data_IF_059079846621
#
_entry.id   IF_059079846621
#
_cell.length_a   1.000
_cell.length_b   1.000
_cell.length_c   1.000
_cell.angle_alpha   90.00
_cell.angle_beta   90.00
_cell.angle_gamma   90.00
#
_symmetry.space_group_name_H-M   'P 1'
#
loop_
_entity.id
_entity.type
_entity.pdbx_description
1 polymer ?
#
# COMPACT_ATOMS: atom_id res chain seq x y z
N UNK A 1 -18.90 23.29 1.39
CA UNK A 1 -17.47 22.57 2.06
C UNK A 1 -17.43 21.06 2.45
N UNK A 2 -16.97 20.16 1.87
CA UNK A 2 -16.82 18.91 1.99
C UNK A 2 -15.42 18.71 3.13
N UNK A 3 -16.20 19.12 4.37
CA UNK A 3 -15.13 18.64 5.75
C UNK A 3 -14.33 17.62 5.41
N UNK A 4 -13.11 17.23 5.19
CA UNK A 4 -12.48 16.64 4.84
C UNK A 4 -12.50 15.52 6.15
N UNK A 5 -12.54 14.36 5.74
CA UNK A 5 -12.89 13.16 6.55
C UNK A 5 -11.60 12.72 6.91
N UNK A 6 -11.24 13.10 8.23
CA UNK A 6 -10.34 11.96 8.29
C UNK A 6 -10.31 10.66 9.63
N UNK A 7 -9.64 9.89 9.26
CA UNK A 7 -9.42 8.60 10.58
C UNK A 7 -9.72 9.28 12.51
N UNK A 8 -10.77 8.74 12.82
CA UNK A 8 -10.83 9.05 14.25
C UNK A 8 -9.66 8.37 14.81
N UNK A 9 -9.86 8.27 16.15
CA UNK A 9 -8.49 7.85 16.89
C UNK A 9 -8.89 6.21 17.29
N UNK A 10 -10.43 5.26 17.15
CA UNK A 10 -10.35 4.06 16.76
C UNK A 10 -10.14 3.92 15.52
N UNK A 11 -10.26 4.73 14.63
CA UNK A 11 -9.98 4.25 13.38
C UNK A 11 -8.59 4.17 13.22
N UNK A 12 -7.66 5.10 13.47
CA UNK A 12 -6.59 4.96 13.39
C UNK A 12 -5.60 3.86 14.70
N UNK A 13 -6.03 3.15 15.31
CA UNK A 13 -5.66 1.95 16.12
C UNK A 13 -6.17 0.96 14.92
N UNK A 14 -7.08 1.02 14.38
CA UNK A 14 -7.52 -0.12 13.14
C UNK A 14 -6.53 0.14 11.99
N UNK A 15 -5.67 0.92 11.63
CA UNK A 15 -4.90 1.41 10.70
C UNK A 15 -3.65 0.67 11.36
N UNK A 16 -3.25 0.99 12.48
CA UNK A 16 -1.75 0.72 13.60
C UNK A 16 -1.83 -1.02 13.22
N UNK A 17 -3.18 -1.45 13.71
CA UNK A 17 -3.03 -2.81 13.80
C UNK A 17 -3.11 -3.89 12.37
N UNK A 18 -3.54 -2.95 11.14
CA UNK A 18 -3.34 -3.84 9.70
C UNK A 18 -1.78 -3.36 9.47
N UNK A 19 -1.65 -2.51 9.71
CA UNK A 19 0.12 -2.23 9.13
C UNK A 19 0.47 -3.14 9.33
N UNK A 20 0.93 -3.82 11.33
CA UNK A 20 1.19 -4.88 11.76
C UNK A 20 1.77 -6.02 11.17
N UNK A 21 -0.25 -6.61 11.24
CA UNK A 21 -0.42 -7.67 10.41
C UNK A 21 -0.41 -8.05 8.98
N UNK A 22 -0.20 -6.63 7.82
CA UNK A 22 0.36 -6.20 6.68
C UNK A 22 1.91 -6.57 6.72
N UNK A 23 2.87 -5.88 7.35
CA UNK A 23 4.19 -6.27 7.56
C UNK A 23 4.19 -7.59 8.15
N UNK A 24 3.72 -8.58 8.76
CA UNK A 24 4.13 -10.02 9.30
C UNK A 24 3.91 -10.78 7.83
N UNK A 25 2.46 -10.61 7.36
CA UNK A 25 2.02 -11.52 6.34
C UNK A 25 3.07 -11.28 5.15
N UNK A 26 3.47 -10.05 4.64
CA UNK A 26 4.27 -9.73 3.33
C UNK A 26 5.90 -10.20 3.89
N UNK A 27 6.83 -10.28 5.34
CA UNK A 27 7.45 -10.96 5.76
C UNK A 27 7.48 -12.17 5.49
N UNK A 28 6.47 -13.44 5.79
CA UNK A 28 6.54 -14.51 5.65
C UNK A 28 6.39 -14.98 3.99
N UNK A 29 5.65 -13.73 3.32
CA UNK A 29 5.57 -14.28 1.89
C UNK A 29 6.95 -14.18 0.92
N UNK A 30 7.32 -12.83 1.30
CA UNK A 30 8.70 -12.67 0.65
C UNK A 30 9.90 -13.15 1.22
N UNK A 31 9.81 -13.60 2.38
CA UNK A 31 11.17 -14.68 3.15
C UNK A 31 12.23 -13.35 3.42
N UNK A 32 11.49 -12.26 4.09
CA UNK A 32 12.23 -11.09 4.66
C UNK A 32 12.54 -11.15 5.63
N UNK A 33 13.50 -10.80 6.11
CA UNK A 33 13.61 -10.20 7.95
C UNK A 33 13.54 -8.91 8.11
N UNK A 34 12.99 -8.57 9.20
CA UNK A 34 12.72 -7.41 9.63
C UNK A 34 14.03 -6.59 9.65
N UNK A 35 15.29 -6.59 9.75
CA UNK A 35 16.41 -5.83 9.44
C UNK A 35 16.65 -5.63 7.81
N UNK A 36 16.03 -6.06 6.66
CA UNK A 36 15.29 -5.74 5.55
C UNK A 36 14.75 -4.54 5.38
N UNK A 37 13.70 -4.31 6.26
CA UNK A 37 12.39 -3.52 6.25
C UNK A 37 13.36 -2.21 6.87
N UNK A 38 14.35 -2.62 7.89
CA UNK A 38 15.25 -1.16 8.47
C UNK A 38 16.03 -0.71 7.20
N UNK A 39 16.21 -1.79 6.80
CA UNK A 39 16.91 -1.01 5.51
C UNK A 39 16.67 0.06 4.51
N UNK A 40 15.20 -0.75 4.31
CA UNK A 40 14.39 0.00 2.92
C UNK A 40 13.66 0.52 3.53
N UNK A 41 14.00 2.08 4.09
CA UNK A 41 12.93 2.82 4.59
C UNK A 41 11.45 3.25 4.00
N UNK A 42 10.51 2.91 4.89
CA UNK A 42 8.74 3.51 4.47
C UNK A 42 8.60 3.83 5.65
N UNK A 43 7.42 5.02 5.48
CA UNK A 43 6.41 5.16 6.19
C UNK A 43 4.93 5.51 5.64
N UNK A 44 4.41 5.13 6.71
CA UNK A 44 2.90 5.32 6.20
C UNK A 44 2.07 6.01 7.26
N UNK A 45 1.51 7.05 6.43
CA UNK A 45 0.93 8.86 6.90
C UNK A 45 -0.50 8.41 6.61
N UNK A 46 -1.33 8.84 7.08
CA UNK A 46 -2.65 9.42 7.13
C UNK A 46 -3.39 10.67 6.11
N UNK A 47 -4.29 10.63 6.11
CA UNK A 47 -4.61 12.70 5.72
C UNK A 47 -3.91 13.34 6.76
N UNK A 48 -4.52 13.48 7.31
CA UNK A 48 -4.01 13.95 8.67
C UNK A 48 -2.21 14.72 8.78
N UNK A 49 -1.41 14.01 8.10
CA UNK A 49 0.24 14.20 8.16
C UNK A 49 0.64 13.95 6.84
N UNK A 50 -0.64 14.17 5.72
CA UNK A 50 0.23 14.19 4.49
C UNK A 50 0.07 16.23 4.13
N UNK A 51 1.18 15.96 3.17
CA UNK A 51 1.39 17.35 2.15
C UNK A 51 0.46 17.54 1.07
N UNK A 52 -0.14 18.55 0.47
CA UNK A 52 -1.09 18.92 -0.50
C UNK A 52 -0.88 18.26 -1.26
N UNK A 53 0.58 17.89 -1.99
CA UNK A 53 0.49 17.21 -3.68
C UNK A 53 0.77 15.58 -3.01
N UNK A 54 0.37 15.09 -1.63
CA UNK A 54 0.43 13.38 -0.94
C UNK A 54 -1.02 13.40 -1.19
N UNK A 55 -2.30 14.44 -0.74
CA UNK A 55 -3.33 14.19 -0.84
C UNK A 55 -4.06 14.06 -2.24
N UNK A 56 -4.66 12.96 -2.84
CA UNK A 56 -4.79 12.84 -4.18
C UNK A 56 -6.35 12.38 -4.55
N UNK A 57 -6.98 12.77 -4.81
CA UNK A 57 -8.80 11.93 -5.30
C UNK A 57 -8.57 10.60 -6.12
N UNK A 58 -9.14 9.62 -6.05
CA UNK A 58 -9.33 9.10 -6.64
C UNK A 58 -9.00 7.78 -5.98
N UNK A 59 -7.75 7.28 -5.75
CA UNK A 59 -6.99 5.71 -5.04
C UNK A 59 -7.26 5.95 -3.80
N UNK A 60 -7.17 4.56 -3.00
CA UNK A 60 -7.55 5.02 -1.51
C UNK A 60 -6.30 5.13 -0.71
N UNK A 61 -5.00 4.83 -1.91
CA UNK A 61 -3.63 4.62 -0.95
C UNK A 61 -2.81 5.25 -2.21
N UNK A 62 -1.59 5.33 -2.20
CA UNK A 62 -0.62 5.72 -2.85
C UNK A 62 0.68 5.52 -2.31
N UNK A 63 1.77 4.80 -3.24
CA UNK A 63 2.92 4.70 -2.78
C UNK A 63 3.81 5.70 -3.24
N UNK A 64 4.58 6.84 -2.65
CA UNK A 64 5.54 7.70 -3.21
C UNK A 64 7.18 7.64 -2.63
N UNK A 65 7.73 7.48 -3.99
CA UNK A 65 9.07 7.38 -3.61
C UNK A 65 9.60 8.88 -3.65
N UNK A 66 10.77 8.81 -2.02
CA UNK A 66 11.75 10.04 -2.48
C UNK A 66 12.78 9.65 -2.42
N UNK A 67 13.74 10.03 -2.82
CA UNK A 67 15.23 10.47 -2.90
C UNK A 67 15.66 11.11 -2.23
N UNK A 68 16.76 10.69 -0.94
CA UNK A 68 17.48 11.78 -0.18
C UNK A 68 18.99 11.27 -0.05
N UNK A 69 19.81 12.72 -0.06
CA UNK A 69 21.33 12.65 0.11
C UNK A 69 21.53 13.03 1.29
N UNK A 70 22.29 11.81 2.06
CA UNK A 70 23.23 12.43 3.61
C UNK A 70 23.33 13.91 3.49
N UNK A 71 24.06 14.33 4.17
CA UNK A 71 24.31 15.68 4.27
C UNK A 71 25.41 16.16 4.33
N UNK A 72 26.33 14.84 4.53
CA UNK A 72 27.55 15.09 5.08
C UNK A 72 28.86 14.17 3.98
N UNK A 73 28.11 13.93 2.93
CA UNK A 73 29.34 12.85 1.67
C UNK A 73 29.75 14.04 0.55
N UNK A 74 30.80 13.70 0.94
CA UNK A 74 31.56 14.31 0.11
C UNK A 74 31.82 13.31 -1.19
N UNK A 75 31.34 11.98 -1.30
CA UNK A 75 31.44 11.55 -2.24
C UNK A 75 29.93 10.52 -2.83
N UNK A 76 29.55 11.41 -4.35
CA UNK A 76 28.31 10.16 -4.73
C UNK A 76 27.71 8.96 -4.32
N UNK A 77 28.01 8.48 -3.47
CA UNK A 77 27.46 7.15 -3.39
C UNK A 77 26.27 7.02 -2.03
N UNK A 78 26.07 8.25 -1.23
CA UNK A 78 25.12 8.38 -0.37
C UNK A 78 23.69 8.82 -0.67
N UNK A 79 23.16 8.47 -1.59
CA UNK A 79 21.51 8.62 -1.97
C UNK A 79 20.78 7.36 -1.42
N UNK A 80 20.05 7.35 -0.83
CA UNK A 80 18.77 6.35 -0.43
C UNK A 80 17.41 7.10 -0.78
N UNK A 81 16.77 5.81 -1.14
CA UNK A 81 15.34 5.89 -1.57
C UNK A 81 14.45 5.33 -0.29
N UNK A 82 13.42 6.60 -0.03
CA UNK A 82 12.67 6.05 1.15
C UNK A 82 11.16 6.28 0.34
N UNK A 83 10.47 5.66 0.97
CA UNK A 83 8.73 5.56 0.17
C UNK A 83 7.84 5.59 1.36
N UNK A 84 6.78 6.27 0.73
CA UNK A 84 5.91 6.72 1.54
C UNK A 84 4.40 6.20 1.33
N UNK A 85 3.66 5.63 1.90
CA UNK A 85 2.21 5.37 1.56
C UNK A 85 1.47 5.95 2.49
N UNK A 86 0.69 6.81 1.21
CA UNK A 86 0.03 8.21 1.57
C UNK A 86 -1.87 7.59 1.49
N UNK A 87 -2.37 7.23 2.91
CA UNK A 87 -3.99 6.62 2.89
C UNK A 87 -4.87 7.94 2.95
N UNK A 88 -5.52 7.46 1.72
CA UNK A 88 -6.85 8.60 1.53
C UNK A 88 -7.77 8.46 2.26
N UNK A 89 -7.74 8.64 3.66
CA UNK A 89 -9.07 8.31 5.09
C UNK A 89 -10.42 8.49 4.33
N UNK A 90 -10.39 10.26 3.57
CA UNK A 90 -11.91 10.36 2.99
C UNK A 90 -12.68 9.24 1.99
N UNK A 91 -11.38 8.64 0.73
CA UNK A 91 -11.75 7.91 -0.05
C UNK A 91 -11.79 6.41 0.70
N UNK A 92 -11.50 6.00 1.63
CA UNK A 92 -11.79 4.68 2.15
C UNK A 92 -12.87 5.16 2.83
N UNK A 93 -12.95 5.74 3.80
CA UNK A 93 -14.43 5.99 4.56
C UNK A 93 -15.71 6.33 3.60
N UNK A 94 -15.29 6.70 2.92
CA UNK A 94 -16.76 7.11 1.56
C UNK A 94 -16.99 5.41 1.15
N UNK A 95 -15.52 4.67 0.78
CA UNK A 95 -16.20 3.36 0.49
C UNK A 95 -16.67 2.56 1.25
N UNK A 96 -16.75 2.60 2.82
CA UNK A 96 -16.98 1.62 3.84
C UNK A 96 -18.49 2.06 3.86
N UNK A 97 -18.79 3.54 4.18
CA UNK A 97 -19.94 4.30 4.03
C UNK A 97 -21.14 3.93 2.89
N UNK A 98 -20.28 3.49 1.98
CA UNK A 98 -21.28 3.53 0.26
C UNK A 98 -21.62 2.01 0.16
N UNK A 99 -20.75 0.86 0.57
CA UNK A 99 -20.73 -0.03 0.49
C UNK A 99 -21.35 -1.23 2.00
N UNK A 100 -22.36 -1.54 1.99
CA UNK A 100 -23.03 -2.24 2.84
C UNK A 100 -22.16 -3.49 3.73
N UNK A 101 -21.77 -4.21 2.26
CA UNK A 101 -21.15 -5.21 2.58
C UNK A 101 -19.49 -5.00 2.93
N UNK A 102 -18.71 -3.83 2.83
CA UNK A 102 -17.18 -3.37 3.02
C UNK A 102 -17.03 -3.06 4.30
N UNK A 103 -16.18 -3.49 5.31
CA UNK A 103 -16.16 -3.61 6.71
C UNK A 103 -14.09 -2.68 6.77
N UNK A 104 -14.37 -1.76 7.70
CA UNK A 104 -13.01 -0.75 7.82
C UNK A 104 -11.80 -1.53 7.96
N UNK A 105 -12.21 -2.90 8.89
CA UNK A 105 -10.72 -3.24 9.40
C UNK A 105 -9.80 -4.47 8.38
N UNK A 106 -11.37 -4.97 7.80
CA UNK A 106 -10.91 -6.45 6.39
C UNK A 106 -9.96 -5.49 5.22
N UNK A 107 -11.06 -3.85 5.24
CA UNK A 107 -10.50 -3.20 3.72
C UNK A 107 -9.25 -2.54 3.97
N UNK A 108 -8.98 -1.77 5.03
CA UNK A 108 -7.49 -1.53 5.40
C UNK A 108 -6.30 -2.20 5.39
N UNK A 109 -6.81 -3.82 6.03
CA UNK A 109 -5.73 -4.81 5.72
C UNK A 109 -5.34 -4.96 4.24
N UNK A 110 -6.16 -4.92 3.43
CA UNK A 110 -6.38 -5.54 1.99
C UNK A 110 -5.53 -3.97 1.13
N UNK A 111 -5.75 -3.60 2.04
CA UNK A 111 -5.08 -1.40 1.40
C UNK A 111 -3.62 -1.69 1.81
N UNK A 112 -3.61 -1.53 3.21
CA UNK A 112 -2.36 -1.53 3.31
C UNK A 112 -1.35 -2.98 2.79
N UNK A 113 -2.10 -3.90 2.46
CA UNK A 113 -0.98 -5.35 1.76
C UNK A 113 -0.84 -4.96 0.87
N UNK A 114 -1.54 -4.27 -0.73
CA UNK A 114 -1.08 -4.30 -1.59
C UNK A 114 -0.09 -2.97 -1.62
N UNK A 115 -0.38 -1.80 -0.87
CA UNK A 115 1.06 -1.04 -0.79
C UNK A 115 2.02 -1.21 -0.62
N UNK A 116 2.44 -2.22 0.10
CA UNK A 116 3.64 -2.69 1.08
C UNK A 116 3.97 -3.92 0.18
N UNK A 117 3.13 -4.16 -0.62
CA UNK A 117 3.51 -5.79 -2.09
C UNK A 117 4.12 -4.49 -3.21
N UNK A 118 3.68 -3.12 -3.43
CA UNK A 118 4.57 -2.27 -4.14
C UNK A 118 5.80 -2.04 -3.83
N UNK A 119 6.23 -1.64 -2.84
CA UNK A 119 7.10 -1.23 -1.84
C UNK A 119 7.86 -2.26 -2.04
N UNK A 120 7.43 -3.47 -1.66
CA UNK A 120 8.41 -4.71 -2.04
C UNK A 120 8.86 -5.17 -3.14
N UNK A 121 8.05 -4.51 -4.24
CA UNK A 121 8.19 -5.13 -5.80
C UNK A 121 9.24 -3.65 -6.04
N UNK A 122 9.02 -2.47 -6.04
CA UNK A 122 9.77 -1.41 -5.99
C UNK A 122 11.37 -1.85 -5.91
N UNK A 123 11.68 -2.52 -4.72
CA UNK A 123 13.18 -2.21 -3.90
C UNK A 123 13.94 -3.84 -4.60
N UNK A 124 12.86 -4.96 -4.78
CA UNK A 124 13.39 -5.84 -5.53
C UNK A 124 13.51 -6.01 -6.81
N UNK A 125 12.93 -5.35 -7.82
CA UNK A 125 13.05 -5.55 -9.20
C UNK A 125 13.29 -3.75 -9.77
N UNK A 126 13.94 -3.27 -9.03
CA UNK A 126 14.41 -2.00 -9.32
C UNK A 126 14.56 -1.34 -10.68
N UNK A 127 15.37 -2.91 -11.35
CA UNK A 127 16.30 -3.02 -12.55
C UNK A 127 15.60 -3.37 -13.98
N UNK A 128 14.42 -3.67 -13.11
CA UNK A 128 13.51 -4.38 -15.00
C UNK A 128 12.47 -3.24 -15.32
N UNK A 129 12.02 -2.04 -14.55
CA UNK A 129 11.24 -1.19 -15.22
C UNK A 129 11.94 -0.03 -15.67
N UNK A 130 13.37 0.29 -16.02
CA UNK A 130 14.13 1.18 -16.65
C UNK A 130 13.67 1.19 -18.42
N UNK A 131 13.16 0.48 -18.51
CA UNK A 131 13.11 -0.34 -19.85
C UNK A 131 11.67 -0.01 -20.29
N UNK A 132 10.66 0.40 -20.34
CA UNK A 132 9.08 0.10 -20.55
C UNK A 132 8.41 1.26 -20.37
N UNK A 133 7.85 1.42 -21.45
CA UNK A 133 6.46 2.53 -22.00
C UNK A 133 5.93 2.87 -20.02
N UNK A 134 5.97 3.73 -19.62
CA UNK A 134 5.46 4.11 -17.93
C UNK A 134 4.13 3.52 -18.23
N UNK A 135 2.72 3.71 -18.56
CA UNK A 135 1.57 3.74 -18.92
C UNK A 135 1.17 2.37 -19.19
N UNK A 136 1.89 1.28 -20.09
CA UNK A 136 1.44 -0.11 -19.87
C UNK A 136 2.25 -0.80 -18.66
N UNK A 137 3.56 -0.12 -18.23
CA UNK A 137 3.94 -1.13 -16.89
C UNK A 137 2.82 -0.47 -15.67
N UNK A 138 2.28 0.55 -15.61
CA UNK A 138 1.21 0.40 -14.27
C UNK A 138 0.33 -0.30 -14.24
N UNK A 139 -0.24 -0.84 -15.33
CA UNK A 139 -1.64 -1.35 -15.22
C UNK A 139 -1.33 -3.05 -15.02
N UNK A 140 -0.44 -3.66 -15.69
CA UNK A 140 0.37 -4.88 -15.64
C UNK A 140 0.38 -4.51 -13.76
N UNK A 141 1.33 -3.74 -13.54
CA UNK A 141 1.93 -4.15 -12.21
C UNK A 141 0.86 -4.15 -11.34
N UNK A 142 0.02 -3.31 -11.18
CA UNK A 142 -1.46 -2.99 -10.71
C UNK A 142 -1.97 -4.47 -10.55
N UNK A 143 -2.56 -5.40 -11.60
CA UNK A 143 -2.68 -6.16 -11.76
C UNK A 143 -2.29 -7.19 -11.17
N UNK A 144 -0.42 -7.37 -10.72
CA UNK A 144 0.33 -8.48 -10.34
C UNK A 144 0.26 -7.65 -9.21
N UNK A 145 0.29 -6.62 -8.68
CA UNK A 145 -0.06 -6.59 -6.83
C UNK A 145 -1.40 -7.15 -6.50
N UNK A 146 -2.65 -7.05 -7.23
CA UNK A 146 -3.56 -6.97 -6.92
C UNK A 146 -3.43 -9.07 -6.27
N UNK A 147 -2.90 -9.36 -7.58
CA UNK A 147 -2.85 -10.85 -7.26
C UNK A 147 -2.02 -11.04 -6.55
N UNK A 148 -0.82 -10.92 -6.06
CA UNK A 148 -0.21 -10.92 -5.01
C UNK A 148 -0.91 -10.95 -3.85
N UNK A 149 -1.06 -9.93 -3.70
CA UNK A 149 -2.15 -9.19 -2.25
C UNK A 149 -3.02 -10.38 -2.19
N UNK A 150 -4.21 -10.85 -3.34
CA UNK A 150 -5.07 -11.36 -2.80
C UNK A 150 -4.09 -13.14 -2.83
N UNK A 151 -3.37 -13.64 -3.06
CA UNK A 151 -2.12 -14.67 -2.73
C UNK A 151 -2.07 -14.61 -1.34
N UNK A 152 -1.32 -13.56 -0.43
CA UNK A 152 -1.04 -13.28 0.54
C UNK A 152 -2.05 -13.49 1.85
N UNK A 153 -3.69 -12.98 1.06
CA UNK A 153 -4.65 -12.59 2.18
C UNK A 153 -5.61 -13.64 2.13
N UNK A 154 -5.53 -14.40 0.95
CA UNK A 154 -6.75 -15.91 0.88
C UNK A 154 -6.86 -16.36 1.91
N UNK A 155 -5.57 -17.37 2.24
CA UNK A 155 -5.42 -18.10 3.45
C UNK A 155 -5.57 -17.56 5.54
N UNK A 156 -5.43 -16.12 4.82
CA UNK A 156 -5.56 -15.24 6.01
C UNK A 156 -6.97 -15.63 7.17
N UNK A 157 -7.37 -16.04 8.49
CA UNK A 157 -9.03 -16.36 8.24
C UNK A 157 -9.17 -14.77 9.22
N UNK A 158 -9.33 -13.98 8.26
CA UNK A 158 -9.96 -12.71 8.45
C UNK A 158 -11.38 -12.64 8.65
N UNK A 159 -12.25 -11.94 9.45
CA UNK A 159 -13.94 -12.23 9.29
C UNK A 159 -13.89 -11.03 8.41
N UNK A 160 -14.80 -11.47 7.39
CA UNK A 160 -15.64 -10.86 6.02
C UNK A 160 -14.04 -9.58 5.03
N UNK A 161 -13.28 -10.73 5.12
CA UNK A 161 -12.17 -10.41 3.98
C UNK A 161 -12.96 -10.95 2.61
N UNK A 162 -13.51 -12.22 2.64
CA UNK A 162 -14.24 -12.59 1.12
C UNK A 162 -14.97 -11.45 0.71
N UNK A 163 -15.72 -10.33 1.12
CA UNK A 163 -16.28 -9.01 0.96
C UNK A 163 -15.18 -8.15 0.39
N UNK A 164 -14.23 -8.30 0.66
CA UNK A 164 -12.89 -7.53 0.00
C UNK A 164 -12.46 -7.89 -1.29
N UNK A 165 -12.68 -9.36 -1.01
CA UNK A 165 -12.02 -9.72 -2.58
C UNK A 165 -12.86 -9.41 -3.84
N UNK A 166 -14.37 -9.67 -3.09
CA UNK A 166 -15.27 -9.42 -4.13
C UNK A 166 -15.49 -7.75 -4.67
N UNK A 167 -15.30 -7.14 -3.95
CA UNK A 167 -15.38 -5.52 -3.70
C UNK A 167 -14.05 -5.17 -5.16
N UNK A 168 -12.91 -6.28 -5.16
CA UNK A 168 -11.81 -5.97 -5.80
C UNK A 168 -11.89 -6.93 -7.03
N UNK A 169 -12.69 -7.99 -7.15
CA UNK A 169 -12.69 -8.93 -8.28
C UNK A 169 -12.20 -8.96 -9.63
N UNK A 170 -12.65 -7.90 -9.98
CA UNK A 170 -12.52 -7.44 -11.51
C UNK A 170 -10.81 -7.21 -11.77
N UNK A 171 -9.65 -6.91 -10.69
CA UNK A 171 -8.53 -7.40 -10.62
C UNK A 171 -7.60 -8.60 -10.24
N UNK A 172 -8.69 -9.10 -9.35
CA UNK A 172 -7.95 -10.21 -8.99
C UNK A 172 -8.44 -11.51 -10.11
N UNK A 173 -9.23 -11.20 -11.22
CA UNK A 173 -9.73 -12.56 -11.71
C UNK A 173 -9.39 -12.18 -13.46
N UNK A 174 -8.12 -11.33 -13.27
CA UNK A 174 -7.03 -11.00 -14.87
C UNK A 174 -6.29 -12.42 -14.99
N UNK A 175 -6.02 -13.38 -14.31
CA UNK A 175 -4.85 -14.62 -14.43
C UNK A 175 -5.32 -15.02 -15.00
N UNK A 176 -6.85 -15.98 -15.43
CA UNK A 176 -7.38 -16.82 -16.45
C UNK A 176 -7.41 -16.93 -17.67
N UNK A 177 -6.50 -15.47 -18.16
CA UNK A 177 -6.28 -15.72 -19.45
C UNK A 177 -4.97 -16.13 -20.41
#
# INVERSE_FOLDING_TARGET
MNKACHFNTQELLKVDEAVKVSEELINNYFKMSSGQWLKNRYDIKTAKDLADHENVEGPFAQVIKYEGRKKDATLGSSSFSFYKVCLQDSAILSAVSKTDSLFLEPFLLYILTHELVHVVRFLKFKQRYENKNEADVTLDEERRVHFITHKILKPVPILRLNQVFEFYKDWILFEKS
#
